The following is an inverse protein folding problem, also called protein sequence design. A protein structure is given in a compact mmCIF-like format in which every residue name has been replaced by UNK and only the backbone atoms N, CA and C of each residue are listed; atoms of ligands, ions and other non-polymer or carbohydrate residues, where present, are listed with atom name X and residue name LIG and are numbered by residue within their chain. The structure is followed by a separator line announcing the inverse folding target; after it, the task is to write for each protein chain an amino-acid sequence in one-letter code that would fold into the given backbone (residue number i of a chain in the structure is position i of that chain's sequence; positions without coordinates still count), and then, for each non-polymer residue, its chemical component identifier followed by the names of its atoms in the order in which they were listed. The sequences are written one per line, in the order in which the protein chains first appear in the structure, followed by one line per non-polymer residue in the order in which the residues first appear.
data_IF_488095576444
#
_entry.id   IF_488095576444
#
_cell.length_a   1.000
_cell.length_b   1.000
_cell.length_c   1.000
_cell.angle_alpha   90.00
_cell.angle_beta   90.00
_cell.angle_gamma   90.00
#
_symmetry.space_group_name_H-M   'P 1'
#
loop_
_entity.id
_entity.type
_entity.pdbx_description
1 polymer ?
#
# COMPACT_ATOMS: atom_id res chain seq x y z
N UNK A 1 20.47 -30.42 -26.17
CA UNK A 1 20.55 -31.72 -25.11
C UNK A 1 18.62 -31.86 -25.97
N UNK A 2 18.09 -33.05 -26.34
CA UNK A 2 17.10 -33.06 -27.58
C UNK A 2 16.00 -33.36 -25.74
N UNK A 3 15.08 -32.58 -25.52
CA UNK A 3 13.84 -32.96 -24.84
C UNK A 3 12.77 -33.62 -25.66
N UNK A 4 12.96 -34.98 -25.72
CA UNK A 4 11.81 -35.89 -26.59
C UNK A 4 10.00 -35.72 -25.47
N UNK A 5 9.08 -35.58 -26.97
CA UNK A 5 7.44 -35.45 -26.12
C UNK A 5 7.44 -36.97 -26.14
N UNK A 6 7.21 -37.10 -24.35
CA UNK A 6 6.41 -38.46 -24.01
C UNK A 6 4.92 -38.67 -24.07
N UNK A 7 4.42 -38.46 -25.20
CA UNK A 7 2.98 -38.56 -25.34
C UNK A 7 2.30 -40.05 -24.89
N UNK A 8 2.11 -40.48 -23.82
CA UNK A 8 1.52 -41.10 -23.53
C UNK A 8 1.18 -41.62 -22.77
N UNK A 9 -0.18 -41.15 -22.52
CA UNK A 9 -1.33 -41.72 -22.13
C UNK A 9 -2.73 -40.90 -22.36
N UNK A 10 -4.03 -41.79 -22.94
CA UNK A 10 -4.88 -41.21 -23.45
C UNK A 10 -4.98 -39.76 -23.39
N UNK A 11 -5.44 -39.82 -24.86
CA UNK A 11 -6.01 -38.35 -25.19
C UNK A 11 -7.17 -37.72 -24.68
N UNK A 12 -7.18 -37.96 -23.09
CA UNK A 12 -8.38 -36.70 -22.21
C UNK A 12 -7.93 -35.70 -22.81
N UNK A 13 -8.75 -34.38 -23.67
CA UNK A 13 -8.72 -33.48 -24.29
C UNK A 13 -7.73 -32.51 -23.62
N UNK A 14 -6.91 -31.99 -24.23
CA UNK A 14 -5.88 -31.42 -23.34
C UNK A 14 -5.78 -30.07 -22.65
N UNK A 15 -6.84 -30.39 -21.51
CA UNK A 15 -7.24 -29.41 -20.56
C UNK A 15 -6.44 -27.83 -20.62
N UNK A 16 -6.76 -26.84 -20.91
CA UNK A 16 -6.35 -25.66 -20.64
C UNK A 16 -5.87 -25.74 -19.45
N UNK A 17 -6.01 -25.96 -18.60
CA UNK A 17 -5.22 -25.92 -17.05
C UNK A 17 -3.96 -26.89 -17.59
N UNK A 18 -3.87 -27.80 -18.06
CA UNK A 18 -2.51 -28.66 -18.26
C UNK A 18 -1.52 -27.14 -18.43
N UNK A 19 -1.89 -27.03 -19.93
CA UNK A 19 -0.81 -25.74 -20.70
C UNK A 19 -0.60 -25.23 -20.11
N UNK A 20 -1.85 -24.83 -19.39
CA UNK A 20 -1.29 -23.06 -18.07
C UNK A 20 -0.35 -23.91 -17.11
N UNK A 21 -0.14 -24.59 -16.30
CA UNK A 21 0.09 -25.20 -15.49
C UNK A 21 1.66 -25.88 -16.26
N UNK A 22 1.88 -26.19 -17.92
CA UNK A 22 3.31 -26.18 -18.18
C UNK A 22 3.61 -24.68 -18.35
N UNK A 23 2.90 -23.68 -18.86
CA UNK A 23 3.26 -22.64 -19.01
C UNK A 23 3.86 -21.43 -17.63
N UNK A 24 3.35 -21.73 -16.50
CA UNK A 24 3.31 -21.35 -15.05
C UNK A 24 4.88 -22.18 -14.86
N UNK A 25 5.13 -23.54 -14.58
CA UNK A 25 6.23 -23.95 -14.52
C UNK A 25 7.42 -23.64 -15.51
N UNK A 26 7.09 -23.33 -17.32
CA UNK A 26 8.45 -22.58 -17.83
C UNK A 26 8.72 -21.29 -17.61
N UNK A 27 7.75 -20.27 -17.14
CA UNK A 27 7.90 -19.15 -16.81
C UNK A 27 9.15 -18.72 -15.62
N UNK A 28 9.09 -19.88 -14.56
CA UNK A 28 9.42 -20.03 -13.55
C UNK A 28 10.36 -20.53 -13.64
N UNK A 29 10.91 -21.06 -14.39
CA UNK A 29 12.12 -22.42 -14.30
C UNK A 29 13.12 -21.66 -15.46
N UNK A 30 12.54 -20.57 -16.37
CA UNK A 30 13.30 -19.69 -17.42
C UNK A 30 13.59 -18.27 -16.14
N UNK A 31 13.24 -18.12 -15.45
CA UNK A 31 13.33 -17.07 -14.62
C UNK A 31 12.85 -15.83 -15.62
N UNK A 32 11.82 -15.73 -16.47
CA UNK A 32 11.36 -14.65 -16.90
C UNK A 32 10.83 -13.92 -16.14
N UNK A 33 10.62 -12.34 -16.20
CA UNK A 33 10.11 -11.96 -15.08
C UNK A 33 9.02 -12.02 -14.74
N UNK A 34 8.15 -11.66 -13.81
CA UNK A 34 6.85 -11.77 -13.19
C UNK A 34 6.47 -11.10 -12.57
N UNK A 35 5.84 -10.24 -13.08
CA UNK A 35 5.19 -9.19 -12.20
C UNK A 35 4.42 -9.24 -11.09
N UNK A 36 4.43 -8.85 -9.93
CA UNK A 36 3.23 -9.12 -9.20
C UNK A 36 2.21 -7.91 -9.25
N UNK A 37 1.01 -8.07 -10.04
CA UNK A 37 -0.21 -6.82 -10.02
C UNK A 37 -0.54 -7.15 -9.09
N UNK A 38 -0.68 -5.94 -8.06
CA UNK A 38 -1.95 -6.13 -6.83
C UNK A 38 -3.36 -6.06 -7.53
N UNK A 39 -4.48 -6.83 -7.33
CA UNK A 39 -5.93 -6.97 -7.16
C UNK A 39 -6.26 -5.60 -7.16
N UNK A 40 -5.75 -4.68 -6.18
CA UNK A 40 -6.20 -3.38 -5.69
C UNK A 40 -5.61 -2.69 -7.65
N UNK A 41 -5.55 -2.69 -7.92
CA UNK A 41 -5.75 -2.09 -9.68
C UNK A 41 -6.72 -2.21 -10.06
N UNK A 42 -7.75 -2.81 -9.74
CA UNK A 42 -9.28 -3.00 -10.48
C UNK A 42 -9.69 -1.95 -10.39
N UNK A 43 -9.51 -1.24 -8.97
CA UNK A 43 -10.43 0.37 -8.70
C UNK A 43 -10.04 1.12 -9.74
N UNK A 44 -8.65 1.18 -9.93
CA UNK A 44 -8.54 2.31 -11.68
C UNK A 44 -8.61 1.54 -12.81
N UNK A 45 -9.26 0.81 -13.09
CA UNK A 45 -10.07 0.43 -14.57
C UNK A 45 -10.68 1.40 -14.98
N UNK A 46 -12.32 1.56 -14.15
CA UNK A 46 -13.10 2.24 -14.44
C UNK A 46 -12.76 3.87 -14.96
N UNK A 47 -11.23 4.76 -14.42
CA UNK A 47 -10.72 5.66 -14.59
C UNK A 47 -10.11 5.95 -15.80
N UNK A 48 -9.49 4.37 -16.29
CA UNK A 48 -8.69 4.96 -17.19
C UNK A 48 -9.05 4.49 -18.50
N UNK A 49 -9.62 5.07 -19.19
CA UNK A 49 -10.56 5.21 -20.44
C UNK A 49 -9.77 5.18 -21.86
N UNK A 50 -8.31 5.45 -21.66
CA UNK A 50 -7.67 4.99 -22.78
C UNK A 50 -6.54 4.07 -22.77
N UNK A 51 -6.16 3.44 -23.86
CA UNK A 51 -5.25 2.97 -23.56
C UNK A 51 -3.49 2.83 -22.63
N UNK A 52 -3.79 4.14 -21.93
CA UNK A 52 -2.94 4.16 -21.43
C UNK A 52 -2.48 3.36 -20.06
N UNK A 53 -3.26 2.23 -20.08
CA UNK A 53 -3.46 1.20 -19.11
C UNK A 53 -2.25 0.09 -19.82
N UNK A 54 -1.97 0.18 -21.37
CA UNK A 54 -0.57 -0.78 -21.72
C UNK A 54 0.49 0.17 -21.46
N UNK A 55 0.54 1.25 -21.12
CA UNK A 55 1.77 1.60 -21.04
C UNK A 55 2.36 1.52 -19.11
N UNK A 56 0.91 1.14 -18.47
CA UNK A 56 1.34 0.84 -16.88
C UNK A 56 1.48 -0.21 -16.89
N UNK A 57 0.78 -1.42 -18.06
CA UNK A 57 1.32 -2.65 -17.63
C UNK A 57 3.15 -2.37 -18.93
N UNK A 58 3.08 -2.06 -19.62
CA UNK A 58 4.99 -1.92 -20.27
C UNK A 58 5.56 -1.68 -18.89
N UNK A 59 5.25 -0.60 -17.93
CA UNK A 59 6.21 -0.27 -16.99
C UNK A 59 6.47 -1.06 -15.93
N UNK A 60 5.14 -2.08 -15.85
CA UNK A 60 5.16 -3.01 -14.55
C UNK A 60 6.14 -4.19 -15.37
N UNK A 61 5.95 -4.49 -16.38
CA UNK A 61 7.00 -5.55 -17.64
C UNK A 61 8.16 -5.23 -17.19
N UNK A 62 8.47 -4.05 -17.36
CA UNK A 62 9.88 -3.46 -17.60
C UNK A 62 10.70 -2.45 -16.07
N UNK A 63 10.04 -2.32 -15.19
CA UNK A 63 10.67 -2.06 -13.91
C UNK A 63 11.59 -3.22 -13.54
N UNK A 64 12.80 -2.72 -12.96
CA UNK A 64 13.44 -3.39 -12.22
C UNK A 64 13.35 -3.66 -10.85
N UNK A 65 13.25 -5.34 -10.63
CA UNK A 65 12.82 -6.05 -9.14
C UNK A 65 13.29 -5.25 -8.55
N UNK A 66 14.70 -4.89 -8.69
CA UNK A 66 15.36 -4.46 -7.18
C UNK A 66 15.32 -2.55 -6.72
N UNK A 67 14.87 -2.36 -7.70
CA UNK A 67 14.49 -0.66 -8.02
C UNK A 67 13.21 -0.04 -7.70
N UNK A 68 12.60 -1.09 -8.15
CA UNK A 68 11.09 -0.51 -8.47
C UNK A 68 10.71 0.55 -9.14
N UNK A 69 11.69 0.98 -10.33
CA UNK A 69 11.02 1.94 -11.87
C UNK A 69 11.89 1.76 -12.65
N UNK A 70 11.18 2.35 -13.86
CA UNK A 70 11.54 2.06 -15.02
C UNK A 70 12.50 3.38 -15.62
N UNK A 71 13.35 3.10 -16.43
CA UNK A 71 14.52 4.45 -17.37
C UNK A 71 14.05 4.25 -18.66
N UNK A 72 12.93 3.56 -19.02
CA UNK A 72 12.56 3.80 -20.51
C UNK A 72 12.30 5.27 -21.36
N UNK A 73 12.40 5.98 -22.31
CA UNK A 73 12.40 7.39 -22.81
C UNK A 73 11.05 7.46 -23.67
N UNK A 74 10.49 8.36 -23.79
CA UNK A 74 9.03 8.25 -24.46
C UNK A 74 8.69 8.22 -25.96
N UNK A 75 10.62 8.14 -26.57
CA UNK A 75 10.57 7.72 -28.10
C UNK A 75 10.57 6.59 -28.04
N UNK A 76 11.20 5.38 -27.22
CA UNK A 76 11.90 4.18 -26.83
C UNK A 76 10.55 3.32 -26.69
N UNK A 77 9.74 3.17 -25.63
CA UNK A 77 8.38 3.42 -25.55
C UNK A 77 7.00 3.34 -26.96
N UNK A 78 7.24 4.42 -27.35
CA UNK A 78 6.52 4.65 -29.07
C UNK A 78 6.65 4.03 -29.87
N UNK A 79 8.19 4.04 -29.93
CA UNK A 79 8.73 2.37 -30.92
C UNK A 79 7.89 1.30 -30.83
N UNK A 80 8.44 1.02 -29.32
CA UNK A 80 7.87 -0.43 -28.73
C UNK A 80 6.10 -0.46 -29.06
N UNK A 81 5.56 0.66 -28.64
CA UNK A 81 4.31 0.31 -28.76
C UNK A 81 3.60 0.55 -29.95
N UNK A 82 4.58 1.21 -30.94
CA UNK A 82 3.74 1.39 -32.32
C UNK A 82 2.79 2.56 -31.96
N UNK A 83 3.40 3.83 -31.11
CA UNK A 83 2.12 5.11 -30.90
C UNK A 83 3.21 6.09 -31.29
N UNK A 84 2.40 7.33 -31.21
CA UNK A 84 3.06 8.87 -31.05
C UNK A 84 3.83 9.13 -30.45
N UNK A 85 5.13 9.35 -29.66
CA UNK A 85 5.63 10.04 -28.52
C UNK A 85 4.19 11.21 -28.04
N UNK A 86 3.96 11.84 -28.08
CA UNK A 86 2.29 12.68 -28.00
C UNK A 86 1.59 11.82 -26.96
N UNK A 87 1.16 10.57 -27.74
CA UNK A 87 0.59 9.91 -27.08
C UNK A 87 1.06 9.24 -25.75
N UNK A 88 2.44 8.74 -25.70
CA UNK A 88 3.34 8.57 -24.66
C UNK A 88 3.00 9.30 -23.63
N UNK A 89 3.44 10.61 -24.10
CA UNK A 89 3.19 12.16 -23.31
C UNK A 89 1.72 12.09 -22.57
N UNK A 90 0.76 11.75 -23.11
CA UNK A 90 -0.70 12.13 -22.65
C UNK A 90 -1.06 10.78 -21.66
N UNK A 91 -0.34 9.50 -22.19
CA UNK A 91 -0.86 7.87 -21.09
C UNK A 91 0.05 8.86 -19.95
N UNK A 92 1.14 9.15 -19.94
CA UNK A 92 2.12 9.15 -18.70
C UNK A 92 1.33 10.28 -17.90
N UNK A 93 0.86 11.50 -18.62
CA UNK A 93 0.49 12.49 -17.63
C UNK A 93 -1.37 11.46 -16.90
N UNK A 94 -2.39 11.21 -17.55
CA UNK A 94 -3.24 10.15 -17.63
C UNK A 94 -2.66 9.46 -16.05
N UNK A 95 -1.39 8.08 -16.43
CA UNK A 95 -0.69 7.52 -14.96
C UNK A 95 -0.97 8.44 -14.08
N UNK A 96 0.11 9.58 -14.03
CA UNK A 96 0.25 10.34 -13.40
C UNK A 96 -0.85 10.54 -12.59
N UNK A 97 -1.80 11.80 -12.87
CA UNK A 97 -3.17 12.18 -12.42
C UNK A 97 -3.72 11.69 -11.74
N UNK A 98 -4.27 9.72 -12.09
CA UNK A 98 -4.74 9.27 -11.47
C UNK A 98 -3.88 8.28 -10.18
N UNK A 99 -2.21 8.53 -10.13
CA UNK A 99 -1.40 8.23 -9.16
C UNK A 99 -1.21 6.64 -8.84
N UNK A 100 -1.04 6.36 -10.54
CA UNK A 100 -0.22 5.17 -10.43
C UNK A 100 1.39 5.46 -10.72
N UNK A 101 1.84 6.37 -11.22
CA UNK A 101 3.26 6.38 -11.12
C UNK A 101 3.68 7.77 -10.95
N UNK A 102 4.94 7.59 -10.72
CA UNK A 102 5.40 9.16 -10.38
C UNK A 102 6.81 9.04 -11.12
N UNK A 103 6.86 10.61 -11.87
CA UNK A 103 8.22 10.58 -12.97
C UNK A 103 8.78 11.70 -13.08
N UNK A 104 10.03 11.45 -12.40
CA UNK A 104 11.16 12.80 -12.23
C UNK A 104 12.03 12.49 -13.70
N UNK A 105 12.59 13.72 -14.19
CA UNK A 105 13.04 13.96 -15.24
C UNK A 105 14.40 13.82 -14.28
N UNK A 106 14.79 13.34 -15.49
CA UNK A 106 16.81 13.44 -14.88
C UNK A 106 17.58 14.10 -15.84
N UNK A 107 18.25 15.26 -15.59
CA UNK A 107 18.99 15.97 -16.09
C UNK A 107 19.95 15.83 -17.59
N UNK A 108 20.08 14.73 -17.53
CA UNK A 108 21.22 14.00 -18.45
C UNK A 108 20.35 12.60 -19.07
N UNK A 109 19.62 12.32 -18.85
CA UNK A 109 18.62 10.92 -19.10
C UNK A 109 17.38 10.96 -19.01
N UNK A 110 17.41 9.67 -20.14
CA UNK A 110 15.62 9.53 -19.75
C UNK A 110 15.14 9.60 -18.24
N UNK A 111 13.94 10.07 -18.32
CA UNK A 111 12.86 10.33 -16.98
C UNK A 111 13.08 8.75 -16.38
N UNK A 112 13.10 8.72 -14.80
CA UNK A 112 12.80 7.46 -13.79
C UNK A 112 11.47 7.71 -13.62
N UNK A 113 10.99 6.51 -14.20
CA UNK A 113 9.26 6.24 -13.31
C UNK A 113 9.61 5.25 -12.85
N UNK A 114 8.70 5.73 -11.74
CA UNK A 114 8.27 4.92 -10.29
C UNK A 114 6.96 4.51 -10.52
N UNK A 115 6.55 3.03 -9.91
CA UNK A 115 5.44 2.96 -9.81
C UNK A 115 5.41 3.28 -8.35
N UNK A 116 3.83 3.66 -8.48
CA UNK A 116 3.05 3.94 -7.27
C UNK A 116 2.55 2.68 -6.34
N UNK A 117 2.49 2.42 -5.01
CA UNK A 117 1.65 1.65 -4.73
C UNK A 117 0.25 1.60 -4.63
N UNK A 118 -0.13 0.76 -4.59
CA UNK A 118 -1.61 0.60 -5.10
C UNK A 118 -2.97 0.92 -4.11
N UNK A 119 -2.20 0.65 -2.66
CA UNK A 119 -2.82 0.33 -1.70
C UNK A 119 -2.56 1.06 -0.34
N UNK A 120 -2.88 1.52 0.02
CA UNK A 120 -2.92 1.61 1.75
C UNK A 120 -1.52 0.97 2.19
N UNK A 121 -0.85 1.18 2.72
CA UNK A 121 0.36 0.75 3.51
C UNK A 121 0.49 1.44 5.18
N UNK A 122 1.73 0.57 5.99
CA UNK A 122 2.53 1.21 7.03
C UNK A 122 4.16 1.00 6.90
N UNK A 123 4.70 1.59 7.56
CA UNK A 123 6.15 1.64 7.52
C UNK A 123 6.60 2.14 8.97
N UNK A 124 7.47 1.16 9.81
CA UNK A 124 8.02 0.90 10.89
C UNK A 124 8.90 1.86 11.21
N UNK A 125 8.81 2.78 11.94
CA UNK A 125 10.03 3.66 12.08
C UNK A 125 10.40 3.71 13.87
N UNK A 126 9.93 2.76 13.92
CA UNK A 126 10.47 2.56 15.81
C UNK A 126 11.87 2.32 15.92
N UNK A 127 12.57 2.02 14.54
CA UNK A 127 14.20 2.07 15.13
C UNK A 127 14.62 3.50 14.19
N UNK A 128 14.02 4.63 13.70
CA UNK A 128 13.99 5.25 13.02
C UNK A 128 14.56 7.12 13.89
N UNK A 129 15.67 7.54 13.59
CA UNK A 129 15.69 8.52 15.06
C UNK A 129 14.37 9.59 14.85
N UNK A 130 14.84 10.40 15.29
CA UNK A 130 13.47 11.72 15.32
C UNK A 130 14.06 12.40 14.01
N UNK A 131 14.99 12.67 14.03
CA UNK A 131 15.67 13.53 12.71
C UNK A 131 15.22 12.55 11.40
N UNK A 132 15.37 11.41 10.92
CA UNK A 132 14.62 10.28 10.41
C UNK A 132 13.22 10.47 10.03
N UNK A 133 12.95 10.51 11.30
CA UNK A 133 11.24 10.58 10.93
C UNK A 133 11.06 11.79 10.35
N UNK A 134 11.83 12.92 11.18
CA UNK A 134 11.62 14.48 10.27
C UNK A 134 11.81 14.52 9.08
N UNK A 135 12.66 13.81 8.45
CA UNK A 135 12.99 14.19 7.03
C UNK A 135 11.75 13.36 5.99
N UNK A 136 11.79 11.92 6.40
CA UNK A 136 9.98 11.18 5.45
C UNK A 136 9.36 11.61 5.79
N UNK A 137 8.40 12.58 7.41
CA UNK A 137 7.41 12.97 7.27
C UNK A 137 7.63 14.56 6.04
N UNK A 138 8.60 15.15 6.04
CA UNK A 138 8.91 16.36 5.09
C UNK A 138 8.77 15.76 3.32
N UNK A 139 9.67 14.32 3.16
CA UNK A 139 9.37 13.92 2.18
C UNK A 139 8.15 13.89 1.54
N UNK A 140 7.15 12.77 2.62
CA UNK A 140 5.87 12.52 2.29
C UNK A 140 4.78 14.20 1.97
N UNK A 141 5.20 14.92 2.79
CA UNK A 141 4.59 16.29 2.45
C UNK A 141 5.01 17.07 1.55
N UNK A 142 6.25 17.07 0.58
CA UNK A 142 6.34 17.62 -0.41
C UNK A 142 5.85 16.88 -1.66
N UNK A 143 5.92 15.23 -1.50
CA UNK A 143 5.39 14.23 -2.23
C UNK A 143 3.67 14.61 -2.72
N UNK A 144 2.89 15.25 -1.78
CA UNK A 144 1.77 15.71 -1.54
C UNK A 144 0.68 14.79 -0.58
N UNK A 145 1.35 14.45 0.29
CA UNK A 145 0.47 13.67 1.26
C UNK A 145 0.80 14.44 2.70
N UNK A 146 -0.84 14.68 2.81
CA UNK A 146 -1.19 16.02 3.89
C UNK A 146 -0.89 14.79 5.09
N UNK A 147 -0.18 15.37 6.07
CA UNK A 147 -0.40 14.26 7.62
C UNK A 147 -1.82 14.96 8.06
N UNK A 148 -2.28 13.88 8.90
CA UNK A 148 -3.28 13.73 10.02
C UNK A 148 -2.88 13.79 11.46
N UNK A 149 -3.86 13.79 12.35
CA UNK A 149 -3.52 13.56 13.30
C UNK A 149 -3.33 12.34 14.03
N UNK A 150 -2.43 12.13 15.22
CA UNK A 150 -1.54 10.97 15.02
C UNK A 150 -2.63 9.91 15.73
N UNK A 151 -2.54 8.69 16.08
CA UNK A 151 -3.69 7.72 16.34
C UNK A 151 -2.80 7.12 17.54
N UNK A 152 -3.51 7.10 18.79
CA UNK A 152 -2.19 6.08 19.74
C UNK A 152 -3.45 4.62 19.87
N UNK A 153 -2.65 3.68 19.70
CA UNK A 153 -3.01 2.12 19.81
C UNK A 153 -2.64 1.11 20.90
N UNK A 154 -3.49 1.13 20.98
CA UNK A 154 -2.94 -0.50 22.94
C UNK A 154 -3.82 -1.17 22.69
N UNK A 155 -2.76 -2.32 22.17
CA UNK A 155 -3.18 -3.72 22.31
C UNK A 155 -3.25 -4.46 23.83
N UNK A 156 -4.20 -4.57 24.29
CA UNK A 156 -4.15 -5.78 25.62
C UNK A 156 -3.78 -6.63 25.67
N UNK A 157 -4.01 -7.50 25.40
CA UNK A 157 -3.30 -8.95 25.02
C UNK A 157 -1.59 -8.52 25.66
N UNK A 158 -1.10 -7.96 24.23
CA UNK A 158 0.41 -7.80 24.50
C UNK A 158 1.25 -6.52 25.12
N UNK A 159 -0.10 -5.63 25.69
CA UNK A 159 0.37 -4.29 26.30
C UNK A 159 1.11 -3.86 25.60
N UNK A 160 0.97 -4.08 24.32
CA UNK A 160 1.69 -2.76 23.24
C UNK A 160 1.09 -1.62 23.28
N UNK A 161 1.63 -0.24 23.07
CA UNK A 161 1.33 0.89 22.04
C UNK A 161 1.64 1.16 21.21
N UNK A 162 1.06 1.35 20.05
CA UNK A 162 1.41 1.81 18.76
C UNK A 162 1.33 3.33 18.83
N UNK A 163 1.71 3.94 17.90
CA UNK A 163 1.98 5.42 17.61
C UNK A 163 1.86 5.72 16.09
N UNK A 164 0.51 5.77 15.73
CA UNK A 164 0.34 5.79 14.16
C UNK A 164 0.52 7.05 13.66
N UNK A 165 0.74 7.82 12.36
CA UNK A 165 1.03 8.93 12.02
C UNK A 165 0.25 8.58 10.90
N UNK A 166 -1.17 9.46 10.22
CA UNK A 166 -1.50 8.74 8.89
C UNK A 166 -1.23 10.20 7.78
N UNK A 167 -0.82 9.64 6.48
CA UNK A 167 -0.28 10.49 5.95
C UNK A 167 -1.58 10.44 4.64
N UNK A 168 -2.40 11.04 3.98
CA UNK A 168 -3.12 10.94 2.73
C UNK A 168 -2.86 12.12 1.89
N UNK A 169 -2.87 11.67 0.56
CA UNK A 169 -3.01 12.02 -0.83
C UNK A 169 -4.11 11.71 -1.06
N UNK A 170 -4.92 12.51 -1.86
CA UNK A 170 -5.82 12.53 -2.90
C UNK A 170 -5.99 12.50 -3.95
N UNK A 171 -6.24 11.79 -5.03
CA UNK A 171 -5.77 11.90 -6.55
C UNK A 171 -7.30 12.44 -7.00
N UNK A 172 -7.94 13.49 -7.57
CA UNK A 172 -9.07 13.66 -7.88
C UNK A 172 -8.86 13.03 -9.47
N UNK A 173 -10.01 12.77 -9.98
CA UNK A 173 -10.47 11.79 -11.29
C UNK A 173 -11.83 12.43 -11.94
N UNK A 174 -11.87 12.70 -13.09
CA UNK A 174 -12.69 12.54 -13.84
C UNK A 174 -14.30 12.50 -13.13
N UNK A 175 -14.66 11.56 -12.42
CA UNK A 175 -16.09 10.38 -11.62
C UNK A 175 -15.54 10.57 -10.33
N UNK A 176 -14.68 10.91 -10.09
CA UNK A 176 -14.59 10.55 -8.31
C UNK A 176 -13.12 11.21 -8.14
N UNK A 177 -13.01 10.45 -6.56
CA UNK A 177 -11.50 10.10 -6.14
C UNK A 177 -10.85 9.28 -5.73
N UNK A 178 -9.64 9.33 -5.62
CA UNK A 178 -8.69 8.05 -5.19
C UNK A 178 -8.17 8.82 -3.65
N UNK A 179 -8.30 8.24 -2.37
CA UNK A 179 -7.49 8.75 -1.40
C UNK A 179 -6.15 7.79 -1.19
N UNK A 180 -5.42 7.95 -1.08
CA UNK A 180 -4.06 6.71 -0.58
C UNK A 180 -3.29 7.28 0.81
N UNK A 181 -3.46 6.75 1.59
CA UNK A 181 -2.55 6.59 2.76
C UNK A 181 -1.69 6.00 3.06
N UNK A 182 -0.57 6.03 3.56
CA UNK A 182 0.66 5.93 4.21
C UNK A 182 0.53 5.90 6.07
N UNK A 183 0.92 5.09 6.51
CA UNK A 183 0.90 5.22 7.86
C UNK A 183 2.51 5.01 8.61
N UNK A 184 3.18 6.37 8.91
CA UNK A 184 3.86 5.81 9.62
C UNK A 184 3.47 5.27 11.20
N UNK A 185 4.13 4.32 11.84
CA UNK A 185 3.98 3.82 13.32
C UNK A 185 5.61 3.60 13.99
N UNK A 186 5.08 3.41 15.33
CA UNK A 186 6.50 3.54 16.07
C UNK A 186 5.95 2.50 17.46
N UNK A 187 6.35 1.92 18.22
CA UNK A 187 5.97 1.50 19.15
C UNK A 187 6.45 2.32 20.41
N UNK A 188 5.75 2.84 21.04
CA UNK A 188 7.00 3.65 22.38
C UNK A 188 6.99 3.06 23.46
N UNK A 189 8.10 3.40 23.88
CA UNK A 189 8.79 2.39 25.21
C UNK A 189 8.21 2.79 26.50
N UNK A 190 7.60 4.48 26.45
CA UNK A 190 7.04 4.55 28.15
C UNK A 190 5.71 4.64 27.99
N UNK A 191 4.86 3.84 26.86
CA UNK A 191 3.64 3.74 27.36
C UNK A 191 3.25 2.83 28.48
N UNK A 192 4.03 1.80 29.11
CA UNK A 192 3.83 0.80 29.88
C UNK A 192 3.20 1.09 30.75
N UNK A 193 1.65 1.33 30.80
CA UNK A 193 0.56 1.45 31.38
C UNK A 193 0.33 -0.11 31.38
N UNK A 194 0.00 -0.92 32.38
CA UNK A 194 -1.02 -1.96 32.63
C UNK A 194 -2.30 -1.87 32.69
N UNK A 195 -3.25 -1.87 31.30
CA UNK A 195 -4.39 -1.08 31.67
C UNK A 195 -5.35 -2.96 31.91
N UNK A 196 -5.86 -2.88 33.31
CA UNK A 196 -6.91 -4.03 33.54
C UNK A 196 -7.90 -3.84 32.49
N UNK A 197 -7.59 -4.60 31.74
CA UNK A 197 -9.46 -4.25 30.77
C UNK A 197 -10.31 -5.63 30.77
N UNK A 198 -11.40 -5.80 31.63
CA UNK A 198 -12.40 -6.75 31.13
C UNK A 198 -13.06 -6.51 29.84
N UNK A 199 -12.66 -5.75 29.03
CA UNK A 199 -13.88 -5.26 27.89
C UNK A 199 -13.30 -6.72 27.04
N UNK A 200 -14.45 -6.67 25.91
CA UNK A 200 -14.31 -7.71 24.65
C UNK A 200 -14.31 -6.95 23.44
N UNK A 201 -13.36 -7.13 22.50
CA UNK A 201 -13.02 -5.99 21.40
C UNK A 201 -12.50 -4.73 21.96
N UNK A 202 -13.32 -3.95 21.82
CA UNK A 202 -12.96 -2.06 21.91
C UNK A 202 -13.24 -1.43 23.16
N UNK A 203 -12.23 -0.64 23.48
CA UNK A 203 -13.10 0.96 24.46
C UNK A 203 -11.83 1.93 24.17
N UNK A 204 -11.93 2.81 24.72
CA UNK A 204 -11.01 4.23 24.70
C UNK A 204 -10.57 4.80 25.99
N UNK A 205 -9.83 5.27 26.24
CA UNK A 205 -9.53 6.58 27.15
C UNK A 205 -8.59 7.45 27.14
N UNK A 206 -8.52 8.19 27.69
CA UNK A 206 -7.75 9.40 27.39
C UNK A 206 -6.40 9.95 28.31
N UNK A 207 -5.46 9.43 28.13
CA UNK A 207 -4.26 9.80 28.40
C UNK A 207 -4.13 10.70 29.37
N UNK A 208 -2.73 11.02 30.29
CA UNK A 208 -2.66 11.92 30.82
C UNK A 208 -2.09 13.09 30.29
N UNK A 209 -2.09 13.41 28.58
CA UNK A 209 -1.95 14.36 27.91
C UNK A 209 -2.61 14.99 27.19
N UNK A 210 -3.81 14.39 27.88
CA UNK A 210 -5.48 14.73 27.14
C UNK A 210 -5.68 14.09 25.78
N UNK A 211 -5.06 13.24 25.31
CA UNK A 211 -4.70 12.20 24.13
C UNK A 211 -5.87 11.29 24.00
N UNK A 212 -6.51 11.12 22.93
CA UNK A 212 -7.25 9.97 22.50
C UNK A 212 -6.36 8.30 22.50
N UNK A 213 -6.91 7.84 23.30
CA UNK A 213 -6.07 5.82 23.05
C UNK A 213 -7.06 5.40 22.68
N UNK A 214 -6.76 4.82 21.67
CA UNK A 214 -7.69 3.27 21.27
C UNK A 214 -7.22 1.69 22.14
N UNK A 215 -8.22 1.06 22.64
CA UNK A 215 -7.96 0.04 23.37
C UNK A 215 -8.77 -1.04 22.33
N UNK A 216 -7.93 -1.94 22.32
CA UNK A 216 -8.37 -3.46 21.42
C UNK A 216 -7.80 -4.91 22.19
N UNK A 217 -8.33 -5.28 22.22
CA UNK A 217 -8.44 -6.85 22.97
C UNK A 217 -9.09 -7.70 21.90
N UNK A 218 -8.01 -8.30 21.16
CA UNK A 218 -8.76 -9.32 19.98
C UNK A 218 -9.48 -10.26 20.64
N UNK A 219 -9.81 -10.73 20.05
CA UNK A 219 -10.88 -12.29 20.17
C UNK A 219 -9.97 -13.48 20.47
N UNK A 220 -8.84 -13.91 19.60
CA UNK A 220 -7.57 -14.89 19.75
C UNK A 220 -6.45 -13.70 19.15
N UNK A 221 -5.61 -14.77 19.65
CA UNK A 221 -4.20 -14.15 19.16
C UNK A 221 -3.84 -14.03 17.58
N UNK A 222 -4.88 -14.80 16.39
CA UNK A 222 -4.77 -14.63 15.28
C UNK A 222 -4.91 -13.27 14.78
N UNK A 223 -5.97 -12.84 15.47
CA UNK A 223 -6.57 -11.11 14.86
C UNK A 223 -5.50 -10.23 14.94
N UNK A 224 -4.30 -10.81 16.37
CA UNK A 224 -3.22 -9.57 15.87
C UNK A 224 -2.32 -9.53 14.98
N UNK A 225 -2.83 -8.74 13.67
CA UNK A 225 -1.70 -9.08 12.56
C UNK A 225 -1.60 -7.56 11.80
N UNK A 226 -0.68 -7.19 11.45
CA UNK A 226 -0.76 -5.64 10.90
C UNK A 226 -1.50 -5.21 9.95
N UNK A 227 -2.56 -6.28 9.09
CA UNK A 227 -3.83 -6.54 8.44
C UNK A 227 -4.46 -5.71 8.90
N UNK A 228 -5.08 -6.79 9.98
CA UNK A 228 -6.19 -6.04 10.72
C UNK A 228 -5.84 -4.41 11.75
N UNK A 229 -4.89 -4.76 12.39
CA UNK A 229 -4.04 -3.19 13.15
C UNK A 229 -4.85 -2.10 12.24
N UNK A 230 -4.18 -2.46 10.72
CA UNK A 230 -4.30 -1.38 9.69
C UNK A 230 -5.94 -0.70 9.51
N UNK A 231 -6.86 -1.84 9.27
CA UNK A 231 -8.19 -1.99 8.70
C UNK A 231 -8.53 -0.99 9.82
N UNK A 232 -8.78 -1.46 11.10
CA UNK A 232 -9.49 -0.90 12.24
C UNK A 232 -8.83 0.76 12.38
N UNK A 233 -7.81 0.80 12.43
CA UNK A 233 -7.03 2.18 12.00
C UNK A 233 -7.61 3.37 11.06
N UNK A 234 -7.87 2.65 9.99
CA UNK A 234 -8.64 3.14 8.63
C UNK A 234 -10.02 4.14 9.37
N UNK A 235 -10.82 3.35 10.08
CA UNK A 235 -11.78 4.07 10.49
C UNK A 235 -11.92 4.64 11.36
N UNK A 236 -10.42 5.69 11.72
CA UNK A 236 -10.33 6.83 12.88
C UNK A 236 -9.61 7.87 12.33
N UNK A 237 -10.28 7.78 10.98
CA UNK A 237 -9.34 8.82 9.92
C UNK A 237 -9.66 9.92 9.93
N UNK A 238 -10.83 10.37 10.58
CA UNK A 238 -11.35 12.06 11.09
C UNK A 238 -11.73 12.04 12.34
N UNK A 239 -11.98 13.50 12.65
CA UNK A 239 -12.65 13.63 14.35
C UNK A 239 -13.93 13.37 14.80
N UNK A 240 -14.74 13.61 13.40
CA UNK A 240 -16.26 12.94 13.27
C UNK A 240 -16.11 11.14 13.87
N UNK A 241 -15.60 10.68 13.06
CA UNK A 241 -15.18 9.10 13.15
C UNK A 241 -14.67 9.06 14.48
N UNK A 242 -13.25 9.42 15.04
CA UNK A 242 -13.16 9.24 16.71
C UNK A 242 -14.31 9.69 17.45
N UNK A 243 -15.08 10.47 17.39
CA UNK A 243 -16.28 10.94 18.19
C UNK A 243 -17.35 9.63 17.91
N UNK A 244 -17.87 9.11 16.80
CA UNK A 244 -18.45 8.09 16.67
C UNK A 244 -18.21 6.54 16.93
N UNK A 245 -16.80 6.76 16.97
CA UNK A 245 -16.11 5.61 18.21
C UNK A 245 -16.23 5.64 19.78
N UNK A 246 -16.49 6.78 20.04
CA UNK A 246 -16.18 6.93 21.44
C UNK A 246 -17.67 6.92 21.92
N UNK A 247 -18.77 7.29 20.86
CA UNK A 247 -20.32 7.25 21.58
C UNK A 247 -20.50 5.66 21.17
N UNK A 248 -19.71 4.32 20.45
CA UNK A 248 -20.55 3.42 20.71
C UNK A 248 -19.32 2.09 21.24
N UNK A 249 -18.46 3.15 21.53
CA UNK A 249 -17.26 1.79 22.65
C UNK A 249 -17.12 2.49 23.53
N UNK A 250 -17.45 1.22 25.32
CA UNK A 250 -16.92 2.17 26.39
C UNK A 250 -15.51 3.15 27.08
N UNK A 251 -16.12 3.88 27.42
CA UNK A 251 -14.76 4.36 28.28
C UNK A 251 -13.99 3.82 29.08
N UNK A 252 -12.78 3.73 29.43
CA UNK A 252 -11.73 2.68 30.15
C UNK A 252 -11.11 3.67 31.51
N UNK A 253 -11.29 3.15 32.31
CA UNK A 253 -10.62 3.99 33.71
C UNK A 253 -9.14 3.41 33.91
N UNK A 254 -7.83 4.26 33.77
CA UNK A 254 -6.44 3.88 33.95
C UNK A 254 -6.60 3.43 35.49
N UNK A 255 -6.37 2.10 35.53
CA UNK A 255 -5.78 2.04 36.87
C UNK A 255 -4.27 2.19 37.50
N UNK A 256 -3.99 3.29 38.34
CA UNK A 256 -2.98 3.55 38.26
C UNK A 256 -2.16 2.00 39.25
N UNK A 257 -1.38 1.66 38.69
CA UNK A 257 -0.39 1.02 39.70
C UNK A 257 0.60 1.76 40.34
#
# INVERSE_FOLDING_TARGET
MSIKLNLNKSMDTLNPSYLFNQWTKYVKNNKTGYFMLSNALETYLPFIKSAAMNLYIFYAIHAKNEEGCSYYSNETIARKLNVSVKTISNWNKVLQDVGLIARTPNPNNSSTTYMLPLSDFEINVSSASDQDFKRLSSYLNQEGYGSKKYILFYIADTQKMYKYFPFTKEYVLSEGKISRNIYLYNEPKQYLTSINTDIKGFGWYVDSENEFVLVWKPTNKSENNPKNRLEIIKQLDSQEAIESFQANYPKLSLSKK
#
